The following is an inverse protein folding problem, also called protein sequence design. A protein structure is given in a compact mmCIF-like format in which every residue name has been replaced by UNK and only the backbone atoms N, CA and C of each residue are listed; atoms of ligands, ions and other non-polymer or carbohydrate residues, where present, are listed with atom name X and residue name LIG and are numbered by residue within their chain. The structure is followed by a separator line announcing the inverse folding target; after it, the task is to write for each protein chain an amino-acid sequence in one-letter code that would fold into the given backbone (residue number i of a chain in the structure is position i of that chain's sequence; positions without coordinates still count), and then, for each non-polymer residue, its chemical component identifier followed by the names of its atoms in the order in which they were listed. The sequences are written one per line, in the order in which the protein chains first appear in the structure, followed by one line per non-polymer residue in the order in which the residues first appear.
data_IF_787192290106
#
_entry.id   IF_787192290106
#
_cell.length_a   1.000
_cell.length_b   1.000
_cell.length_c   1.000
_cell.angle_alpha   90.00
_cell.angle_beta   90.00
_cell.angle_gamma   90.00
#
_symmetry.space_group_name_H-M   'P 1'
#
loop_
_entity.id
_entity.type
_entity.pdbx_description
1 polymer ?
#
# COMPACT_ATOMS: atom_id res chain seq x y z
N UNK A 1 3.68 13.74 0.02
CA UNK A 1 4.85 12.67 -0.41
C UNK A 1 5.14 12.45 1.17
N UNK A 2 5.56 13.22 1.65
CA UNK A 2 6.41 12.50 3.34
C UNK A 2 5.21 11.73 4.56
N UNK A 3 3.67 11.93 3.99
CA UNK A 3 2.72 11.18 4.71
C UNK A 3 2.46 9.68 4.35
N UNK A 4 2.86 9.92 3.29
CA UNK A 4 2.68 8.39 1.93
C UNK A 4 3.94 7.90 2.75
N UNK A 5 4.99 8.15 2.55
CA UNK A 5 6.65 7.88 3.22
C UNK A 5 6.15 7.15 4.92
N UNK A 6 5.64 7.92 5.23
CA UNK A 6 5.23 7.48 6.97
C UNK A 6 4.13 6.74 6.84
N UNK A 7 3.66 6.71 5.99
CA UNK A 7 2.63 4.99 5.89
C UNK A 7 3.12 4.07 5.88
N UNK A 8 4.19 4.21 4.67
CA UNK A 8 4.78 3.01 4.14
C UNK A 8 5.62 2.38 4.80
N UNK A 9 6.36 3.58 5.90
CA UNK A 9 7.42 2.45 6.48
C UNK A 9 6.84 2.40 8.08
N UNK A 10 6.24 3.06 8.97
CA UNK A 10 4.93 2.55 9.75
C UNK A 10 3.70 1.78 9.95
N UNK A 11 3.34 1.82 9.12
CA UNK A 11 2.48 0.82 8.54
C UNK A 11 2.90 -0.51 7.97
N UNK A 12 3.92 -0.80 7.66
CA UNK A 12 4.91 -1.88 7.55
C UNK A 12 3.96 -2.17 6.01
N UNK A 13 3.77 -1.49 4.80
CA UNK A 13 2.97 -1.49 3.73
C UNK A 13 4.04 -2.02 2.56
N UNK A 14 4.06 -3.76 2.43
CA UNK A 14 4.82 -4.18 1.27
C UNK A 14 4.49 -3.50 -0.16
N UNK A 15 5.32 -3.48 -1.32
CA UNK A 15 5.12 -2.92 -2.57
C UNK A 15 3.54 -3.22 -3.24
N UNK A 16 3.57 -4.61 -3.18
CA UNK A 16 1.81 -4.53 -3.24
C UNK A 16 0.79 -3.98 -2.63
N UNK A 17 0.93 -3.91 -1.61
CA UNK A 17 0.07 -3.16 -0.83
C UNK A 17 -0.10 -1.98 -1.38
N UNK A 18 1.37 -0.87 -1.75
CA UNK A 18 0.94 0.05 -2.30
C UNK A 18 0.51 0.70 -3.48
N UNK A 19 0.41 -0.80 -4.25
CA UNK A 19 -0.06 -0.91 -5.53
C UNK A 19 -1.56 -1.08 -5.58
N UNK A 20 -2.25 -2.48 -4.96
CA UNK A 20 -3.61 -2.36 -4.62
C UNK A 20 -4.38 -0.69 -4.46
N UNK A 21 -3.47 0.10 -3.41
CA UNK A 21 -3.97 1.40 -2.62
C UNK A 21 -4.09 2.28 -3.97
N UNK A 22 -3.44 1.99 -5.52
CA UNK A 22 -3.69 3.04 -6.09
C UNK A 22 -4.74 2.24 -7.16
N UNK A 23 -4.91 1.03 -7.01
CA UNK A 23 -6.67 0.28 -7.30
C UNK A 23 -7.33 0.49 -7.13
N UNK A 24 -7.24 0.94 -5.89
CA UNK A 24 -8.45 1.43 -4.84
C UNK A 24 -9.04 2.53 -5.24
N UNK A 25 -7.82 3.99 -5.67
CA UNK A 25 -8.02 5.02 -5.92
C UNK A 25 -9.16 4.67 -7.08
N UNK A 26 -8.72 4.47 -8.14
CA UNK A 26 -9.46 4.14 -9.63
C UNK A 26 -10.87 3.39 -9.42
N UNK A 27 -10.57 2.41 -8.85
CA UNK A 27 -11.79 1.67 -8.75
C UNK A 27 -13.06 2.36 -7.93
N UNK A 28 -12.41 3.61 -6.96
CA UNK A 28 -13.53 4.43 -6.44
C UNK A 28 -14.22 5.40 -6.65
N UNK A 29 -12.69 6.20 -7.52
CA UNK A 29 -13.56 7.17 -8.07
C UNK A 29 -14.36 6.96 -9.51
N UNK A 30 -14.36 5.83 -9.93
CA UNK A 30 -14.82 4.95 -11.35
C UNK A 30 -16.43 4.54 -10.54
N UNK A 31 -16.66 3.85 -9.15
CA UNK A 31 -17.62 3.00 -8.89
C UNK A 31 -18.70 4.23 -8.28
N UNK A 32 -17.57 4.92 -7.41
CA UNK A 32 -18.86 6.33 -6.49
C UNK A 32 -18.40 7.96 -7.46
N UNK A 33 -19.44 8.51 -8.05
CA UNK A 33 -18.90 9.85 -8.72
C UNK A 33 -18.83 10.81 -7.65
N UNK A 34 -19.42 10.94 -6.66
CA UNK A 34 -19.14 12.04 -5.88
C UNK A 34 -17.79 11.88 -4.92
N UNK A 35 -17.29 11.01 -4.81
CA UNK A 35 -15.90 10.52 -4.36
C UNK A 35 -14.87 11.29 -5.37
N UNK A 36 -14.25 12.65 -4.75
CA UNK A 36 -13.09 13.05 -5.71
C UNK A 36 -12.02 13.46 -4.44
N UNK A 37 -10.95 12.89 -4.65
CA UNK A 37 -9.73 12.50 -4.15
C UNK A 37 -9.31 14.39 -4.37
N UNK A 38 -9.23 15.25 -3.46
CA UNK A 38 -8.45 16.45 -3.37
C UNK A 38 -7.42 16.46 -1.96
N UNK A 39 -6.64 17.48 -2.05
CA UNK A 39 -5.78 18.18 -1.04
C UNK A 39 -6.82 18.24 -0.01
N UNK A 40 -7.51 17.96 0.52
CA UNK A 40 -8.39 18.19 2.13
C UNK A 40 -8.87 16.49 2.47
N UNK A 41 -9.09 15.45 1.04
CA UNK A 41 -9.86 14.60 1.61
C UNK A 41 -8.20 12.92 1.17
N UNK A 42 -7.12 13.75 0.90
CA UNK A 42 -6.39 12.43 -0.03
C UNK A 42 -5.61 11.77 1.56
N UNK A 43 -5.56 12.65 2.73
CA UNK A 43 -4.34 11.90 3.44
C UNK A 43 -5.29 10.98 4.55
N UNK A 44 -6.76 11.48 4.85
CA UNK A 44 -7.76 10.18 4.60
C UNK A 44 -8.33 9.56 4.26
N UNK A 45 -8.31 9.17 3.16
CA UNK A 45 -8.27 8.36 1.78
C UNK A 45 -7.29 7.27 1.74
N UNK A 46 -5.84 8.08 2.12
CA UNK A 46 -4.81 6.96 2.26
C UNK A 46 -4.58 6.14 2.96
N UNK A 47 -4.80 6.51 4.32
CA UNK A 47 -4.85 5.90 5.48
C UNK A 47 -5.82 4.66 5.72
N UNK A 48 -7.02 4.85 5.46
CA UNK A 48 -8.04 4.26 4.79
C UNK A 48 -7.82 2.73 3.82
N UNK A 49 -6.93 3.99 2.86
CA UNK A 49 -6.89 2.37 1.75
C UNK A 49 -5.33 1.87 2.19
N UNK A 50 -4.64 1.87 2.68
CA UNK A 50 -3.38 1.48 3.53
C UNK A 50 -4.20 0.43 4.38
N UNK A 51 -5.33 0.69 5.42
CA UNK A 51 -5.35 -0.16 6.18
C UNK A 51 -6.51 -0.94 5.51
N UNK A 52 -7.17 -1.26 4.84
CA UNK A 52 -7.62 -2.24 3.68
C UNK A 52 -7.07 -2.92 3.06
N UNK A 53 -6.10 -2.63 2.26
CA UNK A 53 -5.19 -2.85 1.32
C UNK A 53 -4.75 -4.03 2.56
N UNK A 54 -3.90 -3.74 3.34
CA UNK A 54 -2.86 -4.25 4.87
C UNK A 54 -3.77 -5.69 5.49
N UNK A 55 -4.94 -5.29 5.91
CA UNK A 55 -5.69 -6.08 6.24
C UNK A 55 -6.61 -7.34 5.17
N UNK A 56 -7.05 -6.76 4.05
CA UNK A 56 -7.38 -7.47 3.39
C UNK A 56 -6.68 -8.30 2.29
N UNK A 57 -5.03 -8.01 2.58
CA UNK A 57 -3.81 -9.15 1.48
C UNK A 57 -2.93 -9.27 1.79
N UNK A 58 -2.62 -8.74 3.09
CA UNK A 58 -1.59 -9.35 4.07
C UNK A 58 -1.69 -9.94 5.23
N UNK A 59 -0.77 -11.36 5.64
CA UNK A 59 -1.06 -11.94 6.57
C UNK A 59 -0.61 -11.27 7.90
N UNK A 60 0.12 -10.72 7.84
CA UNK A 60 0.61 -9.49 9.35
C UNK A 60 0.15 -8.44 8.52
N UNK A 61 -0.94 -7.56 9.41
CA UNK A 61 -1.11 -6.48 9.88
C UNK A 61 -1.76 -5.59 11.38
N UNK A 62 -1.64 -4.66 11.07
CA UNK A 62 -2.40 -3.38 12.56
C UNK A 62 -3.44 -3.83 12.98
N UNK A 63 -4.10 -3.55 14.18
CA UNK A 63 -5.29 -3.26 14.50
C UNK A 63 -5.50 -1.61 14.29
N UNK A 64 -6.53 -1.23 14.34
CA UNK A 64 -6.66 0.08 14.17
C UNK A 64 -5.91 1.33 14.83
N UNK A 65 -6.09 1.01 15.96
CA UNK A 65 -5.20 2.42 17.24
C UNK A 65 -4.02 2.76 16.07
N UNK A 66 -3.37 1.06 16.13
CA UNK A 66 -1.92 1.55 15.26
C UNK A 66 -2.25 2.33 14.02
N UNK A 67 -2.86 2.36 13.40
CA UNK A 67 -2.92 2.80 12.05
C UNK A 67 -3.63 3.90 12.26
N UNK A 68 -4.42 4.25 12.94
CA UNK A 68 -4.98 5.71 13.18
C UNK A 68 -4.15 6.66 14.19
N UNK A 69 -2.72 5.98 15.00
CA UNK A 69 -1.57 6.88 15.19
C UNK A 69 -1.18 6.99 14.12
N UNK A 70 -0.28 6.35 13.78
CA UNK A 70 0.24 6.56 12.21
C UNK A 70 -0.23 7.06 11.61
N UNK A 71 -1.46 7.40 10.93
CA UNK A 71 -2.14 8.40 9.88
C UNK A 71 -2.58 9.44 10.59
N UNK A 72 -2.54 9.63 12.12
CA UNK A 72 -2.82 10.98 12.82
C UNK A 72 -4.07 11.47 12.82
N UNK A 73 -4.79 10.13 12.71
CA UNK A 73 -6.24 10.50 12.65
C UNK A 73 -6.98 10.03 13.73
N UNK A 74 -8.14 10.12 14.39
CA UNK A 74 -8.84 9.44 15.49
C UNK A 74 -9.56 8.03 15.05
N UNK A 75 -9.03 7.44 16.15
CA UNK A 75 -9.69 5.68 15.76
C UNK A 75 -10.84 5.28 15.26
N UNK A 76 -12.21 6.26 16.03
CA UNK A 76 -13.49 6.29 15.11
C UNK A 76 -13.75 6.76 14.11
N UNK A 77 -13.04 7.77 13.81
CA UNK A 77 -12.92 8.01 12.17
C UNK A 77 -12.41 6.76 11.38
N UNK A 78 -11.28 6.50 11.76
CA UNK A 78 -10.86 5.39 10.86
C UNK A 78 -11.85 3.92 10.57
N UNK A 79 -12.51 3.75 11.96
CA UNK A 79 -13.33 3.02 11.80
C UNK A 79 -14.69 2.71 10.82
N UNK A 80 -15.41 4.25 10.60
CA UNK A 80 -16.29 4.88 10.36
C UNK A 80 -16.27 4.76 8.75
N UNK A 81 -14.83 5.39 7.92
CA UNK A 81 -14.28 5.40 7.13
C UNK A 81 -14.20 3.31 6.38
N UNK A 82 -13.59 3.03 7.38
CA UNK A 82 -13.19 1.55 6.73
C UNK A 82 -14.69 0.89 6.41
N UNK A 83 -15.89 1.32 7.38
CA UNK A 83 -17.01 0.42 7.07
C UNK A 83 -17.28 1.37 5.66
N UNK A 84 -17.48 2.61 5.38
CA UNK A 84 -17.82 3.37 4.03
C UNK A 84 -17.10 2.64 2.95
N UNK A 85 -15.76 2.39 3.31
CA UNK A 85 -14.90 1.81 1.92
C UNK A 85 -15.21 0.53 1.68
N UNK A 86 -16.12 -0.29 2.81
CA UNK A 86 -15.92 -1.75 2.47
C UNK A 86 -17.85 -2.08 2.07
N UNK A 87 -18.91 -0.99 2.09
CA UNK A 87 -19.62 -0.76 1.76
C UNK A 87 -20.24 -0.29 0.19
N UNK A 88 -18.72 1.14 0.30
CA UNK A 88 -18.58 1.57 -1.65
C UNK A 88 -17.97 0.26 -2.29
N UNK A 89 -17.27 -0.28 -2.35
CA UNK A 89 -16.66 -1.65 -2.68
C UNK A 89 -17.08 -3.04 -2.45
N UNK A 90 -18.56 -2.87 -2.09
CA UNK A 90 -19.18 -4.30 -1.98
C UNK A 90 -18.40 -5.73 -1.53
N UNK A 91 -17.66 -5.07 -0.36
CA UNK A 91 -16.50 -6.09 -0.05
C UNK A 91 -16.08 -6.67 -0.68
N UNK A 92 -15.46 -6.17 -1.94
CA UNK A 92 -14.31 -7.15 -3.03
C UNK A 92 -13.00 -5.99 -3.11
N UNK A 93 -12.28 -5.98 -1.70
CA UNK A 93 -11.52 -5.39 -1.55
C UNK A 93 -10.38 -6.58 -3.00
N UNK A 94 -10.23 -7.77 -2.97
CA UNK A 94 -9.12 -8.16 -3.64
C UNK A 94 -9.53 -7.88 -5.23
N UNK A 95 -8.16 -7.05 -5.34
CA UNK A 95 -8.10 -7.13 -7.02
C UNK A 95 -7.55 -8.29 -7.39
N UNK A 96 -7.97 -8.74 -8.54
CA UNK A 96 -7.65 -9.84 -9.81
C UNK A 96 -6.12 -9.38 -9.87
N UNK A 97 -5.14 -10.24 -9.60
CA UNK A 97 -3.81 -10.76 -9.75
C UNK A 97 -3.43 -9.90 -11.32
N UNK A 98 -4.20 -9.95 -12.38
CA UNK A 98 -4.23 -10.13 -13.69
C UNK A 98 -3.82 -8.33 -13.60
N UNK A 99 -5.32 -7.72 -13.17
CA UNK A 99 -5.38 -6.66 -12.96
C UNK A 99 -4.06 -5.93 -12.60
N UNK A 100 -3.81 -6.07 -11.13
CA UNK A 100 -2.88 -5.91 -10.87
C UNK A 100 -1.21 -5.70 -11.35
N UNK A 101 -0.85 -6.83 -12.42
CA UNK A 101 0.01 -6.66 -13.13
C UNK A 101 -0.05 -5.75 -14.07
N UNK A 102 -1.19 -5.17 -15.03
CA UNK A 102 -1.61 -4.10 -15.53
C UNK A 102 -1.47 -2.31 -14.89
N UNK A 103 -1.42 -2.64 -13.33
CA UNK A 103 -1.22 -1.55 -12.56
C UNK A 103 -0.08 -0.99 -12.70
N UNK A 104 0.69 -2.22 -12.42
CA UNK A 104 2.35 -2.10 -12.03
C UNK A 104 2.76 -1.58 -13.32
N UNK A 105 2.93 -2.16 -14.52
CA UNK A 105 3.32 -2.09 -16.48
C UNK A 105 2.85 -0.95 -16.51
N UNK A 106 1.46 -0.54 -16.57
CA UNK A 106 1.17 1.20 -16.68
C UNK A 106 2.08 2.38 -15.71
N UNK A 107 2.48 1.77 -14.04
CA UNK A 107 3.33 2.34 -13.32
C UNK A 107 4.69 2.39 -13.56
N UNK A 108 5.56 1.44 -14.14
CA UNK A 108 6.53 1.14 -14.73
C UNK A 108 6.86 2.20 -16.15
N UNK A 109 5.77 2.04 -17.29
CA UNK A 109 5.53 3.00 -18.54
C UNK A 109 5.80 4.69 -18.00
N UNK A 110 5.06 4.84 -17.48
CA UNK A 110 5.10 6.45 -16.63
C UNK A 110 5.96 6.76 -16.15
N UNK A 111 7.04 6.09 -15.47
CA UNK A 111 7.97 6.44 -14.29
C UNK A 111 9.46 6.38 -15.13
N UNK A 112 10.05 7.58 -16.01
CA UNK A 112 11.39 7.41 -16.34
C UNK A 112 12.65 6.57 -15.84
N UNK A 113 13.21 5.50 -16.15
CA UNK A 113 14.37 5.23 -15.52
C UNK A 113 13.55 3.97 -14.96
N UNK A 114 12.36 3.01 -14.73
CA UNK A 114 12.58 1.89 -13.96
C UNK A 114 12.09 1.23 -15.83
N UNK A 115 12.50 -0.88 -15.79
CA UNK A 115 12.28 -1.01 -16.67
C UNK A 115 12.04 -2.40 -15.85
N UNK A 116 11.05 -3.59 -16.34
CA UNK A 116 10.38 -4.22 -16.20
C UNK A 116 11.86 -5.69 -16.44
N UNK A 117 12.01 -5.89 -15.50
CA UNK A 117 13.06 -7.08 -15.77
C UNK A 117 12.41 -8.24 -16.14
N UNK A 118 12.85 -8.43 -17.32
CA UNK A 118 12.55 -9.92 -17.98
C UNK A 118 12.64 -10.95 -17.62
N UNK A 119 11.91 -12.61 -17.14
CA UNK A 119 12.22 -13.62 -16.57
C UNK A 119 13.62 -14.33 -17.34
N UNK A 120 14.28 -13.80 -18.08
CA UNK A 120 14.94 -14.29 -18.92
C UNK A 120 16.76 -14.02 -18.10
N UNK A 121 16.59 -12.94 -17.14
CA UNK A 121 17.52 -12.21 -16.73
C UNK A 121 17.92 -12.37 -14.85
N UNK A 122 17.82 -13.69 -14.13
CA UNK A 122 17.97 -14.52 -13.12
C UNK A 122 19.26 -14.52 -12.70
N UNK A 123 20.13 -13.44 -12.19
CA UNK A 123 21.16 -13.37 -11.42
C UNK A 123 21.13 -11.76 -11.12
N UNK A 124 20.96 -11.23 -9.76
CA UNK A 124 21.21 -10.30 -8.63
C UNK A 124 19.48 -10.15 -7.92
N UNK A 125 19.14 -10.88 -7.25
CA UNK A 125 18.70 -10.27 -6.00
C UNK A 125 20.20 -9.84 -4.36
N UNK A 126 19.63 -8.36 -4.66
CA UNK A 126 20.24 -7.71 -3.87
C UNK A 126 19.98 -8.53 -2.49
N UNK A 127 21.30 -9.02 -1.89
CA UNK A 127 21.27 -9.68 -0.48
C UNK A 127 20.40 -8.03 0.33
N UNK A 128 19.09 -8.66 1.05
CA UNK A 128 18.46 -7.56 2.26
C UNK A 128 19.05 -7.77 3.51
N UNK A 129 19.97 -8.41 3.73
CA UNK A 129 20.90 -8.47 5.05
C UNK A 129 21.89 -7.65 5.39
N UNK A 130 21.87 -6.29 5.94
CA UNK A 130 22.89 -5.39 6.47
C UNK A 130 23.10 -5.50 8.24
N UNK A 131 23.95 -6.96 8.43
CA UNK A 131 24.30 -7.47 9.61
C UNK A 131 25.91 -7.75 8.89
N UNK A 132 27.05 -6.77 9.68
CA UNK A 132 27.75 -6.90 9.72
C UNK A 132 28.37 -7.60 11.06
N UNK A 133 28.03 -9.24 11.25
CA UNK A 133 27.97 -9.94 12.52
C UNK A 133 30.20 -10.13 12.28
N UNK A 134 30.29 -9.35 12.98
CA UNK A 134 31.85 -9.28 13.61
C UNK A 134 32.47 -10.78 14.35
N UNK A 135 32.82 -11.84 13.80
CA UNK A 135 33.47 -12.74 14.44
C UNK A 135 34.76 -12.84 14.37
N UNK A 136 35.03 -12.34 15.77
CA UNK A 136 36.54 -12.19 16.46
C UNK A 136 36.62 -13.49 17.18
N UNK A 137 36.37 -14.28 16.90
CA UNK A 137 36.37 -15.04 17.96
C UNK A 137 38.52 -15.14 18.56
N UNK A 138 38.55 -14.54 19.61
CA UNK A 138 39.90 -14.43 20.11
C UNK A 138 40.69 -16.11 20.70
N UNK A 139 41.93 -16.40 20.24
CA UNK A 139 42.88 -17.53 20.73
C UNK A 139 43.06 -17.19 21.88
#
# INVERSE_FOLDING_TARGET
RDYLHRLARHATLTPPLLLAMVYYIDHLCTSYREFSINTLTVHRFLITAATMAAKGLSDSYWNNKTYARVGGVPVAELRLRELEFLYRVDWKIVPNPEILGEYYHGLVERTPGYTLVSEGSSEDYINEDGEERNEELAQ
#
